data_IF_401347047765
#
_entry.id   IF_401347047765
#
_cell.length_a   1.000
_cell.length_b   1.000
_cell.length_c   1.000
_cell.angle_alpha   90.00
_cell.angle_beta   90.00
_cell.angle_gamma   90.00
#
_symmetry.space_group_name_H-M   'P 1'
#
loop_
_entity.id
_entity.type
_entity.pdbx_description
1 polymer ?
#
# COMPACT_ATOMS: atom_id res chain seq x y z
N UNK A 1 83.26 -2.20 54.23
CA UNK A 1 82.14 -2.84 53.01
C UNK A 1 81.20 -1.83 52.70
N UNK A 2 80.86 -1.08 51.43
CA UNK A 2 79.59 -0.29 50.90
C UNK A 2 78.42 -0.14 51.89
N UNK A 3 78.56 1.26 52.03
CA UNK A 3 77.41 2.50 51.03
C UNK A 3 75.85 2.45 50.91
N UNK A 4 75.33 3.29 51.17
CA UNK A 4 74.09 3.34 50.94
C UNK A 4 72.55 2.80 51.62
N UNK A 5 71.46 3.71 51.25
CA UNK A 5 71.28 4.62 51.56
C UNK A 5 69.49 4.72 51.69
N UNK A 6 68.89 5.18 52.57
CA UNK A 6 67.56 5.69 52.11
C UNK A 6 66.24 5.38 51.49
N UNK A 7 65.11 4.87 51.63
CA UNK A 7 63.76 5.81 51.35
C UNK A 7 62.36 5.46 52.71
N UNK A 8 62.91 6.17 53.00
CA UNK A 8 60.69 6.44 52.99
C UNK A 8 60.12 6.41 52.19
N UNK A 9 59.07 5.61 52.25
CA UNK A 9 57.70 6.34 51.45
C UNK A 9 56.51 5.92 52.13
N UNK A 10 55.88 6.56 52.64
CA UNK A 10 54.29 6.47 53.42
C UNK A 10 53.05 6.90 51.77
N UNK A 11 52.48 5.68 52.05
CA UNK A 11 51.59 5.46 51.01
C UNK A 11 50.29 5.63 51.77
N UNK A 12 49.65 6.76 50.97
CA UNK A 12 47.96 7.55 51.40
C UNK A 12 47.06 6.90 50.73
N UNK A 13 46.49 6.08 51.17
CA UNK A 13 45.08 5.77 50.25
C UNK A 13 44.24 6.64 50.23
N UNK A 14 44.41 6.20 48.67
CA UNK A 14 43.52 7.70 47.61
C UNK A 14 41.90 6.43 47.19
N UNK A 15 41.08 6.66 47.96
CA UNK A 15 39.63 6.43 47.42
C UNK A 15 39.26 6.55 46.24
N UNK A 16 39.22 5.79 45.16
CA UNK A 16 38.95 6.10 43.59
C UNK A 16 37.32 5.98 43.70
N UNK A 17 36.39 6.32 43.86
CA UNK A 17 34.87 6.11 43.59
C UNK A 17 34.99 5.85 41.92
N UNK A 18 34.68 4.97 41.64
CA UNK A 18 34.36 4.70 39.85
C UNK A 18 33.06 4.94 39.79
N UNK A 19 32.81 5.81 38.63
CA UNK A 19 31.33 5.88 38.25
C UNK A 19 30.87 4.64 37.53
N UNK A 20 29.65 4.09 37.91
CA UNK A 20 29.24 3.28 37.98
C UNK A 20 28.29 3.62 36.19
N UNK A 21 29.30 3.20 34.85
CA UNK A 21 28.63 3.87 33.65
C UNK A 21 27.41 3.02 33.67
N UNK A 22 26.16 3.11 33.51
CA UNK A 22 25.15 2.27 32.88
C UNK A 22 25.22 2.59 31.40
N UNK A 23 26.15 0.80 31.27
CA UNK A 23 25.38 0.73 29.89
C UNK A 23 24.41 0.70 28.98
N UNK A 24 23.88 1.56 28.65
CA UNK A 24 22.56 1.44 27.71
C UNK A 24 22.78 0.29 26.83
N UNK A 25 22.67 -1.09 27.14
CA UNK A 25 23.01 -1.92 26.18
C UNK A 25 21.20 -2.11 25.46
N UNK A 26 21.50 -2.13 24.13
CA UNK A 26 20.36 -2.43 23.27
C UNK A 26 19.16 -3.28 23.87
N UNK A 27 18.10 -2.45 23.98
CA UNK A 27 17.07 -3.28 24.87
C UNK A 27 16.39 -4.26 23.42
N UNK A 28 16.69 -5.55 24.54
CA UNK A 28 16.29 -7.21 23.81
C UNK A 28 15.23 -6.28 22.81
N UNK A 29 15.97 -6.71 21.61
CA UNK A 29 14.71 -6.85 20.24
C UNK A 29 13.97 -7.64 20.53
N UNK A 30 12.48 -7.25 20.75
CA UNK A 30 11.47 -8.47 20.59
C UNK A 30 11.37 -9.41 19.74
N UNK A 31 12.38 -10.60 19.94
CA UNK A 31 12.59 -11.64 18.97
C UNK A 31 11.25 -12.30 19.41
N UNK A 32 10.55 -12.82 18.58
CA UNK A 32 9.30 -13.48 18.68
C UNK A 32 8.03 -13.11 18.58
N UNK A 33 7.85 -11.27 18.85
CA UNK A 33 6.11 -11.31 18.31
C UNK A 33 6.51 -11.26 16.90
N UNK A 34 5.06 -12.17 16.34
CA UNK A 34 4.30 -11.54 14.88
C UNK A 34 4.20 -10.65 14.31
N UNK A 35 4.93 -10.19 13.44
CA UNK A 35 4.80 -9.28 12.54
C UNK A 35 3.36 -8.90 12.36
N UNK A 36 2.79 -7.09 12.67
CA UNK A 36 0.97 -7.01 13.24
C UNK A 36 0.55 -6.09 11.57
N UNK A 37 -0.48 -6.05 11.31
CA UNK A 37 -0.49 -5.40 10.10
C UNK A 37 -1.99 -4.80 10.71
N UNK A 38 -2.33 -3.32 11.25
CA UNK A 38 -3.23 -2.85 11.55
C UNK A 38 -4.34 -2.90 10.26
N UNK A 39 -5.50 -3.28 10.67
CA UNK A 39 -6.76 -3.45 9.93
C UNK A 39 -7.78 -1.96 9.82
N UNK A 40 -7.99 -1.01 8.93
CA UNK A 40 -9.51 0.12 9.48
C UNK A 40 -10.39 -0.26 7.91
N UNK A 41 -11.68 -0.32 7.85
CA UNK A 41 -12.40 -0.67 7.44
C UNK A 41 -13.83 -0.79 7.43
N UNK A 42 -14.66 -0.61 6.34
CA UNK A 42 -16.36 -1.01 6.84
C UNK A 42 -16.41 -2.46 5.95
N UNK A 43 -15.40 -3.36 4.97
CA UNK A 43 -15.59 -4.58 5.12
C UNK A 43 -15.33 -4.91 6.16
N UNK A 44 -16.12 -6.16 6.49
CA UNK A 44 -15.64 -6.98 7.94
C UNK A 44 -15.09 -7.63 8.03
N UNK A 45 -13.59 -7.79 7.46
CA UNK A 45 -12.45 -8.60 7.38
C UNK A 45 -12.13 -9.07 8.70
N UNK A 46 -12.25 -8.52 10.00
CA UNK A 46 -11.91 -9.09 10.77
C UNK A 46 -13.24 -10.09 11.92
N UNK A 47 -14.11 -9.51 12.06
CA UNK A 47 -15.27 -9.87 12.68
C UNK A 47 -16.68 -10.60 11.63
N UNK A 48 -16.30 -10.66 10.20
CA UNK A 48 -16.81 -11.41 9.87
C UNK A 48 -18.52 -10.29 9.56
N UNK A 49 -19.57 -10.97 8.78
CA UNK A 49 -20.57 -10.49 9.31
C UNK A 49 -21.48 -11.06 10.22
N UNK A 50 -21.26 -10.78 11.35
CA UNK A 50 -21.85 -11.43 12.72
C UNK A 50 -23.56 -10.68 13.17
N UNK A 51 -23.98 -11.08 13.55
CA UNK A 51 -25.51 -10.82 13.27
C UNK A 51 -26.05 -10.16 15.09
N UNK A 52 -25.24 -10.66 15.89
CA UNK A 52 -25.15 -9.71 17.14
C UNK A 52 -23.54 -10.15 18.35
N UNK A 53 -23.80 -9.86 19.12
CA UNK A 53 -23.00 -9.83 20.35
C UNK A 53 -23.16 -11.51 19.82
N UNK A 54 -24.18 -12.00 20.17
CA UNK A 54 -24.33 -13.62 20.40
C UNK A 54 -23.36 -14.59 19.82
N UNK A 55 -23.33 -14.89 18.66
CA UNK A 55 -22.91 -14.95 17.68
C UNK A 55 -20.88 -14.47 17.71
N UNK A 56 -20.79 -13.26 17.57
CA UNK A 56 -19.30 -13.26 18.48
C UNK A 56 -18.92 -13.69 19.72
N UNK A 57 -19.76 -13.98 20.83
CA UNK A 57 -19.03 -14.99 21.96
C UNK A 57 -19.65 -16.33 21.42
N UNK A 58 -20.27 -16.83 20.66
CA UNK A 58 -19.92 -18.20 20.65
C UNK A 58 -19.13 -18.51 19.64
N UNK A 59 -18.16 -17.96 19.28
CA UNK A 59 -17.24 -18.16 17.60
C UNK A 59 -17.45 -18.25 16.58
N UNK A 60 -18.65 -18.88 16.28
CA UNK A 60 -19.15 -19.89 15.19
C UNK A 60 -19.84 -18.35 14.14
N UNK A 61 -19.39 -17.15 13.71
CA UNK A 61 -19.37 -16.27 13.19
C UNK A 61 -18.09 -16.82 12.32
N UNK A 62 -18.80 -17.01 10.58
CA UNK A 62 -17.65 -17.55 10.06
C UNK A 62 -16.83 -16.12 9.59
N UNK A 63 -15.19 -15.59 9.85
CA UNK A 63 -13.94 -15.34 9.40
C UNK A 63 -14.09 -14.71 8.33
N UNK A 64 -13.95 -13.57 7.54
CA UNK A 64 -13.81 -13.22 6.22
C UNK A 64 -12.81 -13.69 5.73
N UNK A 65 -12.58 -14.72 4.53
CA UNK A 65 -11.30 -15.31 3.87
C UNK A 65 -10.14 -14.44 3.53
N UNK A 66 -9.91 -13.43 3.74
CA UNK A 66 -9.30 -12.42 3.71
C UNK A 66 -8.08 -12.62 5.15
N UNK A 67 -8.64 -12.45 6.04
CA UNK A 67 -8.87 -12.36 7.26
C UNK A 67 -7.28 -13.62 7.16
N UNK A 68 -7.34 -14.97 7.26
CA UNK A 68 -6.62 -15.74 6.32
C UNK A 68 -5.44 -16.22 5.59
N UNK A 69 -5.74 -14.99 4.81
CA UNK A 69 -4.60 -14.77 3.90
C UNK A 69 -4.13 -13.81 4.62
N UNK A 70 -4.36 -12.71 5.45
CA UNK A 70 -3.47 -11.80 6.06
C UNK A 70 -2.62 -12.58 7.06
N UNK A 71 -3.28 -13.37 7.64
CA UNK A 71 -2.95 -14.45 8.96
C UNK A 71 -1.40 -15.00 8.37
N UNK A 72 -1.46 -14.95 7.05
CA UNK A 72 -0.01 -15.90 6.68
C UNK A 72 0.95 -15.24 6.83
N UNK A 73 0.40 -13.98 6.76
CA UNK A 73 2.15 -13.21 6.62
C UNK A 73 2.43 -12.09 8.08
N UNK A 74 0.84 -11.84 8.78
CA UNK A 74 0.97 -10.71 9.96
C UNK A 74 0.03 -11.50 11.06
N UNK A 75 -0.11 -10.29 12.36
CA UNK A 75 -1.46 -10.74 13.03
C UNK A 75 -2.46 -9.50 12.61
N UNK A 76 -3.65 -9.49 12.20
CA UNK A 76 -4.33 -8.75 11.86
C UNK A 76 -4.71 -7.37 12.77
N UNK A 77 -4.43 -6.64 13.06
CA UNK A 77 -5.03 -5.83 14.46
C UNK A 77 -6.19 -4.77 14.10
N UNK A 78 -7.37 -4.60 14.16
CA UNK A 78 -8.55 -3.83 14.26
C UNK A 78 -8.24 -2.43 14.84
N UNK A 79 -8.39 -1.29 13.93
CA UNK A 79 -8.39 -0.42 14.23
C UNK A 79 -9.58 0.57 13.90
N UNK A 80 -10.30 1.64 14.81
CA UNK A 80 -11.51 1.82 14.58
C UNK A 80 -11.39 3.56 14.24
N UNK A 81 -9.90 4.22 14.66
CA UNK A 81 -9.68 5.53 14.65
C UNK A 81 -8.34 5.67 14.09
N UNK A 82 -7.94 6.95 13.29
CA UNK A 82 -6.49 7.35 13.16
C UNK A 82 -6.39 8.61 13.54
N UNK A 83 -5.07 7.80 15.22
CA UNK A 83 -4.32 8.90 15.42
C UNK A 83 -3.00 8.71 15.80
N UNK A 84 -2.46 9.64 15.63
CA UNK A 84 -1.16 9.47 16.11
C UNK A 84 -0.45 8.40 16.71
N UNK A 85 -0.79 8.24 17.96
CA UNK A 85 -0.66 7.30 18.84
C UNK A 85 -1.60 6.35 18.43
N UNK A 86 -2.92 5.92 17.69
CA UNK A 86 -2.93 4.34 17.07
C UNK A 86 -2.09 3.91 16.35
N UNK A 87 -1.83 5.00 15.45
CA UNK A 87 -0.64 4.69 14.39
C UNK A 87 0.53 4.00 14.60
N UNK A 88 1.63 4.74 15.52
CA UNK A 88 2.76 5.05 16.15
C UNK A 88 2.90 3.37 16.12
N UNK A 89 2.12 1.98 16.82
CA UNK A 89 2.69 0.76 17.20
C UNK A 89 3.23 0.16 15.69
N UNK A 90 2.43 0.39 14.70
CA UNK A 90 2.30 -0.37 13.38
C UNK A 90 3.05 0.67 12.48
N UNK A 91 3.78 -0.80 11.47
CA UNK A 91 4.43 -0.50 10.50
C UNK A 91 3.83 -0.56 9.16
N UNK A 92 2.64 -1.46 9.42
CA UNK A 92 1.45 -1.70 7.95
C UNK A 92 0.02 -1.28 8.46
N UNK A 93 -0.62 -1.07 7.77
CA UNK A 93 -1.88 -0.78 7.52
C UNK A 93 -2.89 -0.86 6.16
N UNK A 94 -3.95 -1.66 6.56
CA UNK A 94 -4.64 -2.04 5.31
C UNK A 94 -5.89 -1.57 5.64
N UNK A 95 -6.45 -0.63 4.64
CA UNK A 95 -7.39 -0.29 4.96
C UNK A 95 -8.60 -0.65 3.75
N UNK A 96 -9.60 -1.04 4.25
CA UNK A 96 -10.45 -1.77 2.94
C UNK A 96 -12.07 -1.07 3.16
N UNK A 97 -12.37 -0.29 1.92
CA UNK A 97 -13.35 0.48 1.87
C UNK A 97 -13.78 1.04 3.05
N UNK A 98 -12.76 2.17 3.81
CA UNK A 98 -13.02 3.01 4.64
C UNK A 98 -13.98 4.22 4.53
N UNK A 99 -14.19 4.13 5.93
CA UNK A 99 -15.53 5.59 6.11
C UNK A 99 -14.61 6.73 5.32
N UNK A 100 -15.41 7.83 5.23
CA UNK A 100 -15.12 9.06 5.41
C UNK A 100 -14.30 9.58 6.80
N UNK A 101 -12.88 9.73 5.78
CA UNK A 101 -11.83 10.04 7.48
C UNK A 101 -11.83 11.29 7.68
N UNK A 102 -12.05 12.08 8.79
CA UNK A 102 -12.00 13.39 9.64
C UNK A 102 -10.78 13.80 9.26
N UNK A 103 -10.19 15.46 9.27
CA UNK A 103 -9.42 16.06 9.00
C UNK A 103 -8.69 16.00 9.92
N UNK A 104 -8.38 15.53 11.33
CA UNK A 104 -7.30 14.76 12.12
C UNK A 104 -6.62 13.41 11.47
N UNK A 105 -7.64 12.76 11.17
CA UNK A 105 -7.10 11.13 10.65
C UNK A 105 -6.99 11.20 9.37
N UNK A 106 -6.77 12.34 8.53
CA UNK A 106 -6.15 12.68 7.24
C UNK A 106 -5.17 12.82 7.11
N UNK A 107 -4.84 13.97 8.33
CA UNK A 107 -3.26 14.51 8.58
C UNK A 107 -2.62 13.36 9.44
N UNK A 108 -3.15 12.41 9.89
CA UNK A 108 -2.56 11.27 11.18
C UNK A 108 -1.65 10.41 10.10
N UNK A 109 -2.49 10.08 9.07
CA UNK A 109 -2.60 9.05 7.66
C UNK A 109 -1.96 9.64 6.90
N UNK A 110 -1.47 10.85 6.76
CA UNK A 110 -0.38 11.28 6.03
C UNK A 110 1.07 11.65 6.36
N UNK A 111 0.94 12.21 7.84
CA UNK A 111 2.29 12.17 8.60
C UNK A 111 2.84 10.57 9.25
N UNK A 112 1.69 9.77 9.26
CA UNK A 112 2.37 8.27 8.83
C UNK A 112 3.13 7.99 8.02
N UNK A 113 2.63 7.64 7.22
CA UNK A 113 3.04 7.29 6.02
C UNK A 113 4.03 8.19 5.53
N UNK A 114 4.65 9.51 5.63
CA UNK A 114 5.06 10.41 5.19
C UNK A 114 6.47 9.67 6.20
N UNK A 115 6.31 9.78 7.36
CA UNK A 115 6.88 8.80 8.69
C UNK A 115 7.55 7.57 8.15
N UNK A 116 7.54 6.91 6.94
CA UNK A 116 7.26 5.61 6.94
C UNK A 116 6.68 4.77 6.64
N UNK A 117 5.28 5.21 6.85
CA UNK A 117 3.85 3.92 7.47
C UNK A 117 3.82 3.24 5.86
N UNK A 118 3.50 1.88 5.66
CA UNK A 118 3.26 1.07 4.12
C UNK A 118 1.70 1.40 4.55
N UNK A 119 0.73 1.37 3.33
CA UNK A 119 -0.37 1.51 3.06
C UNK A 119 -0.79 0.39 2.05
N UNK A 120 -1.62 -0.30 2.31
CA UNK A 120 -2.47 -1.21 1.57
C UNK A 120 -4.24 -0.45 1.01
N UNK A 121 -4.54 0.20 0.84
CA UNK A 121 -6.28 0.68 0.60
C UNK A 121 -6.99 0.27 -0.46
N UNK A 122 -7.86 -0.16 -0.73
CA UNK A 122 -9.17 -0.71 -1.35
C UNK A 122 -10.47 0.22 -1.13
N UNK A 123 -10.59 1.07 -2.15
CA UNK A 123 -10.97 2.46 -2.42
C UNK A 123 -12.36 1.74 -3.70
N UNK A 124 -13.46 1.39 -3.44
CA UNK A 124 -14.40 1.46 -3.84
C UNK A 124 -15.22 2.28 -4.49
N UNK A 125 -15.33 3.04 -5.95
CA UNK A 125 -16.52 4.25 -6.03
C UNK A 125 -17.63 3.30 -6.23
N UNK A 126 -18.11 2.34 -6.52
CA UNK A 126 -19.71 1.92 -6.44
C UNK A 126 -19.21 0.09 -5.72
N UNK A 127 -19.69 -0.06 -4.82
CA UNK A 127 -19.24 -0.93 -3.90
C UNK A 127 -20.51 -1.73 -4.42
N UNK A 128 -20.53 -3.23 -5.19
CA UNK A 128 -21.76 -4.10 -5.44
C UNK A 128 -22.01 -4.96 -4.56
N UNK A 129 -21.28 -5.70 -3.90
CA UNK A 129 -21.31 -6.45 -2.67
C UNK A 129 -22.86 -6.65 -2.12
N UNK A 130 -23.59 -7.69 -2.20
CA UNK A 130 -24.86 -8.08 -1.22
C UNK A 130 -23.98 -7.99 -0.42
N UNK A 131 -24.74 -6.83 0.77
CA UNK A 131 -24.77 -7.13 2.09
C UNK A 131 -25.80 -7.63 2.70
N UNK A 132 -25.88 -8.25 3.58
CA UNK A 132 -27.47 -8.63 4.37
C UNK A 132 -27.88 -7.92 5.45
N UNK A 133 -26.62 -6.36 5.49
CA UNK A 133 -27.94 -5.20 6.29
C UNK A 133 -28.50 -4.50 5.21
N UNK A 134 -29.36 -4.37 5.75
CA UNK A 134 -30.81 -2.71 4.88
C UNK A 134 -29.38 -1.63 4.89
N UNK A 135 -29.80 -1.06 4.18
CA UNK A 135 -29.40 0.42 4.00
C UNK A 135 -29.56 1.05 4.92
N UNK A 136 -28.71 1.95 5.20
CA UNK A 136 -28.43 2.56 6.63
C UNK A 136 -28.13 1.95 7.87
N UNK A 137 -27.37 0.59 7.79
CA UNK A 137 -27.53 0.13 9.21
C UNK A 137 -25.60 0.26 9.11
N UNK A 138 -25.13 0.54 10.33
CA UNK A 138 -23.91 0.94 10.43
C UNK A 138 -22.91 -0.08 9.91
N UNK A 139 -23.21 -1.28 10.19
CA UNK A 139 -22.20 -2.74 9.91
C UNK A 139 -22.33 -2.82 8.20
N UNK A 140 -23.01 -2.84 7.37
CA UNK A 140 -23.33 -2.81 5.74
C UNK A 140 -21.79 -1.77 5.42
N UNK A 141 -21.25 -2.44 4.40
CA UNK A 141 -20.12 -1.90 3.97
C UNK A 141 -20.74 -0.31 3.15
N UNK A 142 -19.18 0.62 3.39
CA UNK A 142 -20.07 1.81 3.02
C UNK A 142 -20.15 1.71 0.86
N UNK A 143 -21.20 1.63 0.55
CA UNK A 143 -21.34 1.92 -0.95
C UNK A 143 -20.79 2.86 -1.57
N UNK A 144 -19.83 3.92 -1.60
CA UNK A 144 -18.70 4.84 -1.88
C UNK A 144 -17.88 5.13 -1.28
N UNK A 145 -16.35 4.99 -1.56
CA UNK A 145 -15.38 5.37 -1.06
C UNK A 145 -15.25 7.38 -0.69
N UNK A 146 -15.49 7.21 0.52
CA UNK A 146 -15.62 8.89 0.75
C UNK A 146 -13.41 9.38 0.94
N UNK A 147 -12.77 9.25 0.12
CA UNK A 147 -11.23 9.84 0.48
C UNK A 147 -10.66 10.40 -0.38
N UNK A 148 -11.85 11.51 -1.07
CA UNK A 148 -11.15 12.67 -2.16
C UNK A 148 -10.20 13.57 -1.43
N UNK A 149 -10.06 13.88 -0.02
CA UNK A 149 -9.07 15.30 0.99
C UNK A 149 -8.10 14.31 0.86
N UNK A 150 -7.26 13.06 1.29
CA UNK A 150 -6.08 12.76 1.37
C UNK A 150 -5.66 12.34 -0.35
N UNK A 151 -6.51 11.33 -1.12
CA UNK A 151 -6.25 11.39 -2.40
C UNK A 151 -5.62 12.76 -3.09
N UNK A 152 -6.58 13.81 -3.05
CA UNK A 152 -6.04 14.98 -3.62
C UNK A 152 -4.95 15.36 -3.31
N UNK A 153 -4.61 15.15 -1.73
CA UNK A 153 -3.29 16.00 -1.21
C UNK A 153 -2.23 14.79 -1.77
N UNK A 154 -2.20 13.50 -1.81
CA UNK A 154 -1.04 12.65 -2.69
C UNK A 154 -0.93 13.15 -4.17
N UNK A 155 -2.13 13.73 -4.67
CA UNK A 155 -2.00 14.12 -6.00
C UNK A 155 -2.26 12.93 -7.15
N UNK A 156 -3.73 12.27 -6.16
CA UNK A 156 -4.70 11.30 -7.03
C UNK A 156 -5.88 12.12 -7.07
N UNK A 157 -6.42 11.68 -8.46
CA UNK A 157 -7.92 11.20 -7.74
C UNK A 157 -8.71 10.13 -8.56
N UNK A 158 -9.51 9.81 -7.94
CA UNK A 158 -10.68 8.59 -8.37
C UNK A 158 -11.87 8.50 -8.67
N UNK A 159 -11.86 8.22 -10.19
CA UNK A 159 -12.69 8.29 -11.02
C UNK A 159 -13.65 6.93 -11.39
N UNK A 160 -15.19 7.40 -11.89
CA UNK A 160 -15.90 6.41 -11.73
C UNK A 160 -16.72 6.44 -13.22
N UNK A 161 -16.64 5.58 -13.91
CA UNK A 161 -17.26 5.23 -15.63
C UNK A 161 -18.85 4.71 -15.23
N UNK A 162 -19.49 5.05 -15.23
CA UNK A 162 -20.75 4.76 -15.01
C UNK A 162 -21.65 3.75 -16.40
N UNK A 163 -20.83 4.17 -17.34
CA UNK A 163 -21.30 3.46 -18.95
C UNK A 163 -20.43 2.32 -19.28
N UNK A 164 -19.50 2.02 -17.90
CA UNK A 164 -18.86 0.31 -18.03
C UNK A 164 -19.75 -0.55 -17.73
N UNK A 165 -19.74 -1.49 -18.44
CA UNK A 165 -20.21 -3.10 -18.15
C UNK A 165 -20.41 -3.16 -16.99
N UNK A 166 -21.44 -3.57 -16.57
CA UNK A 166 -22.05 -4.32 -15.19
C UNK A 166 -21.67 -5.43 -15.30
N UNK A 167 -21.05 -6.62 -13.72
CA UNK A 167 -20.60 -7.56 -13.39
C UNK A 167 -19.05 -8.08 -13.32
N UNK A 168 -18.90 -9.21 -12.73
CA UNK A 168 -17.01 -9.79 -12.15
C UNK A 168 -17.05 -9.52 -13.70
N UNK A 169 -15.53 -9.11 -13.52
CA UNK A 169 -14.58 -8.88 -14.47
C UNK A 169 -13.26 -9.27 -14.13
N UNK A 170 -12.32 -9.19 -14.80
CA UNK A 170 -10.57 -9.93 -14.17
C UNK A 170 -9.76 -8.70 -14.75
N UNK A 171 -9.11 -7.99 -13.80
CA UNK A 171 -7.52 -7.42 -14.67
C UNK A 171 -6.31 -7.93 -14.12
N UNK A 172 -5.14 -8.54 -15.18
CA UNK A 172 -4.22 -8.77 -14.84
C UNK A 172 -3.26 -7.44 -14.45
N UNK A 173 -2.57 -7.38 -13.20
CA UNK A 173 -1.94 -6.56 -12.39
C UNK A 173 -0.96 -7.23 -11.83
N UNK A 174 0.50 -6.79 -12.38
CA UNK A 174 1.72 -7.77 -11.46
C UNK A 174 1.35 -8.99 -11.96
N UNK A 175 1.31 -9.43 -12.72
CA UNK A 175 0.95 -11.14 -13.38
C UNK A 175 -0.22 -11.94 -12.40
N UNK A 176 -0.87 -11.12 -11.57
CA UNK A 176 -2.18 -11.40 -10.78
C UNK A 176 -3.44 -11.23 -11.81
N UNK A 177 -3.90 -11.83 -11.76
CA UNK A 177 -5.54 -11.57 -11.74
C UNK A 177 -6.27 -10.97 -10.72
N UNK A 178 -6.41 -9.93 -10.81
CA UNK A 178 -7.34 -9.03 -9.88
C UNK A 178 -8.73 -9.18 -10.56
N UNK A 179 -9.89 -9.65 -9.69
CA UNK A 179 -11.01 -9.84 -9.87
C UNK A 179 -11.48 -8.09 -9.30
N UNK A 180 -12.70 -8.11 -10.38
CA UNK A 180 -13.49 -6.11 -9.97
C UNK A 180 -14.69 -6.19 -10.20
N UNK A 181 -15.08 -5.94 -10.13
CA UNK A 181 -16.76 -5.33 -10.61
C UNK A 181 -17.04 -3.87 -9.89
N UNK A 182 -17.71 -3.51 -11.57
CA UNK A 182 -18.23 -1.54 -11.19
C UNK A 182 -16.66 -0.74 -10.93
N UNK A 183 -15.69 -1.49 -11.32
CA UNK A 183 -14.49 -0.42 -10.78
C UNK A 183 -14.26 1.24 -10.83
N UNK A 184 -12.97 1.59 -10.00
CA UNK A 184 -12.59 3.30 -10.56
C UNK A 184 -11.69 2.87 -11.01
N UNK A 185 -11.50 3.97 -11.82
CA UNK A 185 -10.05 4.73 -11.75
C UNK A 185 -8.90 5.36 -11.37
N UNK A 186 -7.79 5.64 -11.08
CA UNK A 186 -6.97 6.33 -10.46
C UNK A 186 -6.71 7.02 -11.74
N UNK A 187 -6.34 8.89 -11.49
CA UNK A 187 -5.98 9.59 -12.11
C UNK A 187 -4.92 10.55 -11.63
N UNK A 188 -3.45 11.28 -12.40
CA UNK A 188 -3.07 12.06 -11.60
C UNK A 188 -3.56 13.04 -11.46
N UNK A 189 -3.84 13.72 -10.23
CA UNK A 189 -4.76 15.53 -10.17
C UNK A 189 -3.29 16.31 -9.72
N UNK A 190 -3.19 17.12 -11.01
CA UNK A 190 -1.73 17.86 -10.98
C UNK A 190 -0.63 17.93 -11.48
N UNK A 191 0.42 18.19 -11.57
CA UNK A 191 1.28 18.50 -12.39
C UNK A 191 2.47 17.46 -12.01
N UNK A 192 2.53 16.77 -10.87
CA UNK A 192 3.61 16.64 -10.20
C UNK A 192 3.07 15.59 -9.03
N UNK A 193 2.67 14.16 -9.45
CA UNK A 193 3.07 13.14 -8.41
C UNK A 193 3.89 12.33 -8.03
N UNK A 194 3.53 11.81 -6.69
CA UNK A 194 4.91 10.60 -6.13
C UNK A 194 3.96 9.56 -6.99
N UNK A 195 3.53 9.20 -7.33
CA UNK A 195 2.53 8.20 -7.78
C UNK A 195 2.72 7.43 -9.60
N UNK A 196 3.36 6.48 -9.56
CA UNK A 196 3.25 5.53 -10.29
C UNK A 196 1.47 5.07 -10.32
N UNK A 197 0.54 5.23 -11.77
CA UNK A 197 -0.42 4.70 -12.12
C UNK A 197 -0.48 4.22 -13.59
N UNK A 198 -0.19 2.51 -13.13
CA UNK A 198 0.10 1.73 -14.55
C UNK A 198 -1.44 1.47 -15.45
N UNK A 199 -1.41 1.06 -16.58
CA UNK A 199 -2.44 0.65 -17.64
C UNK A 199 -3.67 1.70 -17.24
N UNK A 200 -5.04 0.91 -16.93
CA UNK A 200 -5.88 1.75 -16.95
C UNK A 200 -6.42 2.33 -15.56
N UNK A 201 -5.34 2.10 -14.56
CA UNK A 201 -5.25 2.97 -13.63
C UNK A 201 -6.44 1.82 -12.04
N UNK A 202 -6.38 1.18 -12.01
CA UNK A 202 -7.02 0.20 -11.27
C UNK A 202 -6.08 0.31 -9.86
N UNK A 203 -4.58 0.87 -10.12
CA UNK A 203 -3.85 0.77 -9.26
C UNK A 203 -2.87 1.82 -9.36
N UNK A 204 -2.87 2.27 -8.27
CA UNK A 204 -2.08 3.59 -8.03
C UNK A 204 -0.84 3.20 -6.59
N UNK A 205 0.79 3.32 -7.14
CA UNK A 205 1.51 3.44 -6.22
C UNK A 205 2.18 4.55 -5.92
N UNK A 206 2.21 4.97 -4.85
CA UNK A 206 2.84 6.13 -4.02
C UNK A 206 3.45 6.03 -3.38
N UNK A 207 4.75 7.11 -3.67
CA UNK A 207 6.01 7.18 -2.86
C UNK A 207 5.72 8.42 -1.77
N UNK A 208 4.86 9.29 -0.57
CA UNK A 208 5.34 9.48 0.04
C UNK A 208 6.02 9.65 1.07
N UNK A 209 6.84 10.82 1.22
CA UNK A 209 8.20 10.83 1.92
C UNK A 209 8.74 9.39 2.01
N UNK A 210 9.07 8.91 3.33
CA UNK A 210 10.03 8.07 3.40
C UNK A 210 9.15 6.34 3.25
N UNK A 211 7.61 6.44 3.26
CA UNK A 211 6.65 5.76 3.04
C UNK A 211 5.94 5.28 1.52
N UNK A 212 5.19 4.60 2.08
CA UNK A 212 4.13 4.27 0.26
C UNK A 212 3.38 3.92 0.62
N UNK A 213 2.16 4.25 -0.01
CA UNK A 213 0.72 3.66 -0.37
C UNK A 213 0.72 3.16 -1.71
N UNK A 214 0.16 1.73 -1.57
CA UNK A 214 -0.47 1.10 -2.79
C UNK A 214 -2.09 1.12 -2.85
N UNK A 215 -3.06 1.99 -3.81
CA UNK A 215 -4.34 1.94 -3.68
C UNK A 215 -4.77 1.35 -4.61
N UNK A 216 -5.82 0.22 -4.62
CA UNK A 216 -6.54 -0.45 -5.35
C UNK A 216 -8.29 0.53 -5.45
N UNK A 217 -8.44 0.47 -6.54
CA UNK A 217 -9.82 1.57 -7.43
C UNK A 217 -10.92 0.68 -7.53
N UNK A 218 -10.93 -0.58 -6.63
CA UNK A 218 -12.06 -1.40 -6.29
C UNK A 218 -11.87 -1.97 -4.55
N UNK A 219 -13.03 -2.45 -4.20
CA UNK A 219 -13.08 -3.51 -3.25
C UNK A 219 -13.66 -4.92 -3.38
N UNK A 220 -14.10 -5.20 -4.47
CA UNK A 220 -14.81 -6.37 -5.04
C UNK A 220 -14.09 -7.56 -4.85
N UNK A 221 -12.46 -7.56 -5.07
CA UNK A 221 -11.96 -8.50 -4.22
C UNK A 221 -12.09 -8.82 -3.21
N UNK A 222 -12.66 -8.14 -1.96
CA UNK A 222 -12.87 -8.47 -0.76
C UNK A 222 -14.14 -8.52 -0.65
N UNK A 223 -15.05 -8.80 -1.55
CA UNK A 223 -16.47 -9.31 -1.30
C UNK A 223 -16.76 -10.37 -0.24
N UNK A 224 -17.35 -10.52 0.37
CA UNK A 224 -18.09 -11.61 1.51
C UNK A 224 -18.57 -12.76 0.91
N UNK A 225 -19.42 -12.70 -0.24
CA UNK A 225 -19.98 -13.67 -1.06
C UNK A 225 -18.97 -14.26 -1.60
N UNK A 226 -17.57 -13.91 -1.67
CA UNK A 226 -16.32 -14.35 -2.16
C UNK A 226 -15.44 -15.48 -1.23
N UNK A 227 -14.33 -16.19 -1.88
CA UNK A 227 -13.55 -15.49 -2.72
C UNK A 227 -13.86 -15.66 -3.35
N UNK A 228 -14.08 -14.52 -4.84
CA UNK A 228 -14.32 -14.72 -6.32
C UNK A 228 -12.92 -15.77 -6.64
N UNK A 229 -12.82 -15.98 -8.13
CA UNK A 229 -12.00 -16.65 -8.52
C UNK A 229 -10.96 -15.99 -8.83
N UNK A 230 -9.37 -16.48 -8.38
CA UNK A 230 -8.31 -15.37 -8.22
C UNK A 230 -7.99 -14.23 -7.20
N UNK A 231 -8.94 -14.20 -6.04
CA UNK A 231 -9.18 -12.96 -5.15
C UNK A 231 -8.05 -13.66 -3.76
N UNK A 232 -7.68 -14.32 -3.81
CA UNK A 232 -6.87 -15.16 -2.53
C UNK A 232 -5.31 -14.50 -3.12
N UNK A 233 -4.78 -15.51 -4.72
CA UNK A 233 -3.28 -15.09 -4.79
C UNK A 233 -3.53 -13.25 -5.30
N UNK A 234 -4.48 -12.49 -5.72
CA UNK A 234 -4.25 -11.35 -5.21
C UNK A 234 -4.26 -10.71 -4.23
N UNK A 235 -4.99 -10.99 -3.47
CA UNK A 235 -4.46 -10.37 -1.76
C UNK A 235 -3.32 -10.77 -1.57
N UNK A 236 -2.71 -12.17 -1.98
CA UNK A 236 -1.38 -12.34 -1.14
C UNK A 236 -0.46 -11.76 -2.17
N UNK A 237 -0.26 -11.38 -3.59
CA UNK A 237 0.29 -10.82 -4.64
C UNK A 237 0.65 -9.39 -3.91
N UNK A 238 -0.45 -8.74 -3.36
CA UNK A 238 -0.65 -7.41 -3.27
C UNK A 238 0.10 -6.60 -1.66
N UNK A 239 -0.36 -7.82 -0.71
CA UNK A 239 0.25 -7.66 0.17
C UNK A 239 1.60 -8.06 0.43
N UNK A 240 2.31 -9.01 -0.78
CA UNK A 240 3.97 -9.07 -1.09
C UNK A 240 4.48 -7.93 -1.53
N UNK A 241 3.85 -6.97 -2.10
CA UNK A 241 4.60 -6.05 -2.90
C UNK A 241 4.75 -4.88 -2.41
N UNK A 242 3.49 -4.48 -1.31
CA UNK A 242 3.33 -3.39 -0.60
C UNK A 242 4.17 -3.20 0.59
N UNK A 243 4.13 -4.55 1.61
CA UNK A 243 4.77 -4.79 2.75
C UNK A 243 6.26 -6.28 2.62
N UNK A 244 7.44 -5.47 2.27
CA UNK A 244 8.20 -6.30 1.94
C UNK A 244 8.75 -7.25 2.99
N UNK A 245 8.25 -6.38 4.52
CA UNK A 245 9.28 -6.99 5.20
C UNK A 245 7.99 -8.22 6.04
N UNK A 246 7.20 -8.48 4.63
CA UNK A 246 5.65 -9.66 5.22
C UNK A 246 5.90 -10.53 4.28
N UNK A 247 6.53 -10.25 3.21
CA UNK A 247 6.70 -11.49 1.91
C UNK A 247 8.26 -11.62 2.71
N UNK A 248 8.17 -13.34 2.99
CA UNK A 248 8.92 -14.27 3.50
C UNK A 248 10.28 -14.07 2.31
N UNK A 249 11.21 -14.39 3.34
CA UNK A 249 13.04 -14.26 2.41
C UNK A 249 12.80 -14.89 1.02
N UNK A 250 11.65 -15.46 0.16
CA UNK A 250 11.55 -15.51 -0.95
C UNK A 250 10.68 -14.67 -2.10
N UNK A 251 10.69 -13.59 -1.75
CA UNK A 251 10.03 -12.61 -2.03
C UNK A 251 10.50 -11.23 -3.21
N UNK A 252 11.82 -11.60 -2.95
CA UNK A 252 12.86 -10.65 -3.88
C UNK A 252 12.35 -11.01 -5.20
N UNK A 253 11.51 -10.10 -5.95
CA UNK A 253 11.55 -9.56 -7.76
C UNK A 253 10.54 -8.63 -7.52
N UNK A 254 10.59 -7.83 -8.90
CA UNK A 254 10.49 -6.35 -9.62
C UNK A 254 9.60 -5.31 -8.80
N UNK A 255 10.54 -4.53 -8.86
CA UNK A 255 9.76 -3.25 -8.26
C UNK A 255 10.74 -1.79 -8.61
N UNK A 256 12.05 -2.08 -8.92
CA UNK A 256 12.68 -0.60 -8.43
C UNK A 256 12.73 0.21 -10.26
N UNK A 257 11.36 1.06 -10.12
CA UNK A 257 11.36 2.14 -11.22
C UNK A 257 12.73 2.20 -11.39
N UNK A 258 13.16 2.04 -13.05
CA UNK A 258 14.46 2.71 -13.31
C UNK A 258 14.44 4.02 -13.59
N UNK A 259 15.67 4.75 -13.10
CA UNK A 259 15.73 6.16 -13.05
C UNK A 259 15.87 6.46 -14.70
N UNK A 260 15.08 7.51 -14.77
CA UNK A 260 15.01 8.26 -16.31
C UNK A 260 16.51 8.48 -16.54
N UNK A 261 16.83 7.65 -18.18
CA UNK A 261 18.33 8.08 -18.62
C UNK A 261 18.15 9.31 -19.21
N UNK A 262 19.03 10.31 -18.98
CA UNK A 262 19.60 11.62 -19.09
C UNK A 262 20.45 11.18 -20.51
N UNK A 263 19.82 11.22 -21.65
CA UNK A 263 20.02 11.68 -22.79
C UNK A 263 20.59 13.20 -23.04
N UNK A 264 21.98 13.36 -22.83
CA UNK A 264 23.28 14.26 -23.55
C UNK A 264 22.83 14.30 -25.26
N UNK A 265 22.95 15.99 -25.26
CA UNK A 265 22.92 16.05 -26.88
C UNK A 265 24.13 16.01 -26.74
N UNK A 266 24.58 15.42 -28.62
CA UNK A 266 26.11 15.47 -29.40
C UNK A 266 25.34 15.41 -30.69
N UNK A 267 24.96 15.95 -31.43
CA UNK A 267 25.43 16.72 -32.61
C UNK A 267 25.93 15.40 -33.94
N UNK A 268 25.29 15.35 -34.69
CA UNK A 268 25.87 15.16 -36.00
C UNK A 268 24.52 15.18 -37.47
N UNK A 269 25.07 16.26 -38.30
CA UNK A 269 23.85 16.53 -39.08
C UNK A 269 23.89 15.24 -40.48
N UNK A 270 22.75 15.18 -41.36
CA UNK A 270 23.31 15.64 -42.38
C UNK A 270 21.64 15.29 -43.62
N UNK A 271 20.88 16.35 -43.82
CA UNK A 271 19.38 16.64 -44.74
C UNK A 271 20.12 15.62 -46.12
N UNK A 272 19.23 15.31 -46.44
CA UNK A 272 19.31 15.47 -48.78
C UNK A 272 17.75 16.01 -48.85
N UNK A 273 18.14 16.76 -50.13
CA UNK A 273 17.71 18.02 -50.99
C UNK A 273 16.33 17.08 -51.50
N UNK A 274 15.99 18.08 -51.86
CA UNK A 274 14.45 17.62 -52.44
C UNK A 274 14.94 18.41 -53.88
N UNK A 275 14.14 17.33 -55.11
CA UNK A 275 13.81 17.96 -56.90
C UNK A 275 14.99 18.20 -57.52
N UNK A 276 14.23 18.16 -58.91
CA UNK A 276 12.52 18.19 -59.74
C UNK A 276 12.83 16.93 -60.90
N UNK A 277 11.62 16.64 -60.79
CA UNK A 277 10.85 16.87 -62.40
C UNK A 277 11.54 16.14 -64.00
N UNK A 278 10.24 15.31 -64.17
CA UNK A 278 10.46 14.65 -65.94
C UNK A 278 8.93 13.73 -65.89
N UNK A 279 8.07 14.34 -66.35
CA UNK A 279 7.16 13.98 -67.43
C UNK A 279 7.02 12.73 -67.89
N UNK A 280 6.14 11.99 -67.63
CA UNK A 280 4.80 12.11 -69.23
C UNK A 280 4.92 10.50 -70.39
N UNK A 281 3.97 10.09 -69.62
CA UNK A 281 3.24 9.51 -70.94
C UNK A 281 1.88 8.84 -70.39
N UNK A 282 1.11 9.13 -71.78
CA UNK A 282 -0.14 8.15 -71.59
C UNK A 282 -0.53 6.96 -71.78
N UNK A 283 -1.01 5.86 -71.69
CA UNK A 283 -2.14 5.10 -72.66
C UNK A 283 -3.18 4.26 -71.79
N UNK A 284 -4.25 4.82 -71.65
CA UNK A 284 -5.11 4.12 -72.53
C UNK A 284 -5.98 2.52 -73.05
N UNK A 285 -6.60 1.79 -72.45
CA UNK A 285 -7.34 1.03 -73.53
C UNK A 285 -7.67 -0.28 -72.72
N UNK A 286 -8.89 -0.72 -72.45
CA UNK A 286 -9.72 -1.69 -72.53
C UNK A 286 -9.74 -2.65 -71.76
N UNK A 287 -10.51 -2.66 -70.81
CA UNK A 287 -12.05 -3.67 -71.39
C UNK A 287 -11.82 -5.11 -71.00
N UNK A 288 -12.59 -5.58 -69.94
CA UNK A 288 -14.16 -6.26 -69.99
C UNK A 288 -14.82 -6.76 -68.55
#
# INVERSE_FOLDING_TARGET
>A
MRRCSNLLFAAAALLLAAPLSAQDGPAPSAAGARPQVALMGTVPIYWGEAEGFADLLSGDAPSHWARSVIARHAEPVPLDYLSAEALAPYRYLLMAQPRGLTGEENVALDAWVRGGGRLLLFADPLMTGESRFHLGDRRRPQDVALLSPILAHWGLELHFDAAQDDGPATVDHFGSAIPVNMRGSFSANGEKTGCAIPGDGLLAHCAIGTGEALLVADAALLDITGPWPGAEPALDSLIGHIFPGLAGENGEIAGRVASPMRDGAGSGATAPKTAPLGHADSQEGHAH
#
